data_IF_645872042256
#
_entry.id   IF_645872042256
#
_cell.length_a   1.000
_cell.length_b   1.000
_cell.length_c   1.000
_cell.angle_alpha   90.00
_cell.angle_beta   90.00
_cell.angle_gamma   90.00
#
_symmetry.space_group_name_H-M   'P 1'
#
loop_
_entity.id
_entity.type
_entity.pdbx_description
1 polymer ?
#
# COMPACT_ATOMS: atom_id res chain seq x y z
N UNK A 1 51.36 2.66 -1.73
CA UNK A 1 50.10 3.45 -1.97
C UNK A 1 49.31 2.47 -3.03
N UNK A 2 49.76 1.17 -3.51
CA UNK A 2 49.43 0.38 -4.51
C UNK A 2 47.95 -0.56 -3.36
N UNK A 3 48.14 -0.55 -2.44
CA UNK A 3 47.06 -1.29 -1.38
C UNK A 3 45.59 -0.81 -1.20
N UNK A 4 45.59 0.94 -1.26
CA UNK A 4 44.98 1.44 -0.44
C UNK A 4 43.75 1.84 -2.00
N UNK A 5 44.25 1.80 -2.96
CA UNK A 5 43.23 1.78 -4.11
C UNK A 5 42.51 0.37 -4.54
N UNK A 6 43.14 -0.60 -4.18
CA UNK A 6 42.06 -1.85 -4.51
C UNK A 6 40.99 -1.85 -3.33
N UNK A 7 41.15 -1.23 -2.60
CA UNK A 7 40.76 -0.97 -1.67
C UNK A 7 39.25 -0.25 -1.59
N UNK A 8 39.31 0.98 -2.39
CA UNK A 8 38.43 1.56 -2.78
C UNK A 8 37.35 1.38 -3.44
N UNK A 9 38.46 0.57 -5.04
CA UNK A 9 37.78 -0.06 -6.10
C UNK A 9 36.65 -1.43 -5.67
N UNK A 10 37.25 -1.79 -4.78
CA UNK A 10 35.97 -2.94 -3.98
C UNK A 10 35.07 -2.82 -3.08
N UNK A 11 34.91 -1.26 -2.62
CA UNK A 11 33.69 -0.50 -1.77
C UNK A 11 32.87 -0.04 -3.33
N UNK A 12 33.44 0.70 -4.53
CA UNK A 12 32.89 0.80 -5.60
C UNK A 12 31.89 -0.50 -6.53
N UNK A 13 32.81 -1.39 -6.43
CA UNK A 13 31.93 -2.55 -6.91
C UNK A 13 30.55 -3.33 -5.90
N UNK A 14 31.17 -2.93 -5.10
CA UNK A 14 29.57 -3.31 -3.97
C UNK A 14 28.31 -2.08 -3.98
N UNK A 15 28.69 -1.32 -4.68
CA UNK A 15 27.61 0.44 -4.63
C UNK A 15 26.91 -0.05 -5.88
N UNK A 16 27.44 -0.73 -7.37
CA UNK A 16 26.92 -1.12 -8.25
C UNK A 16 25.99 -2.43 -8.07
N UNK A 17 26.23 -3.33 -7.48
CA UNK A 17 25.35 -4.37 -6.99
C UNK A 17 23.97 -4.17 -6.27
N UNK A 18 24.00 -2.91 -5.88
CA UNK A 18 23.00 -2.73 -4.84
C UNK A 18 21.92 -2.10 -6.00
N UNK A 19 21.98 -1.65 -6.95
CA UNK A 19 21.46 -1.03 -8.05
C UNK A 19 20.44 -1.83 -8.83
N UNK A 20 21.69 -3.12 -8.92
CA UNK A 20 21.45 -4.38 -9.53
C UNK A 20 20.19 -5.23 -9.28
N UNK A 21 20.15 -5.05 -7.23
CA UNK A 21 18.83 -6.02 -7.13
C UNK A 21 17.77 -5.13 -6.99
N UNK A 22 17.89 -4.15 -7.40
CA UNK A 22 15.99 -3.25 -7.58
C UNK A 22 15.86 -3.81 -8.33
N UNK A 23 16.75 -3.45 -9.58
CA UNK A 23 16.42 -3.75 -11.07
C UNK A 23 15.62 -5.16 -11.27
N UNK A 24 16.57 -5.95 -10.76
CA UNK A 24 16.45 -7.64 -10.28
C UNK A 24 14.83 -8.17 -10.28
N UNK A 25 14.29 -7.01 -8.94
CA UNK A 25 12.97 -7.60 -8.51
C UNK A 25 11.94 -6.44 -8.84
N UNK A 26 12.14 -5.37 -9.64
CA UNK A 26 11.56 -4.83 -10.28
C UNK A 26 10.85 -5.58 -11.64
N UNK A 27 11.77 -6.22 -12.02
CA UNK A 27 11.38 -7.07 -13.63
C UNK A 27 10.71 -8.44 -13.61
N UNK A 28 11.26 -8.80 -12.16
CA UNK A 28 10.07 -9.98 -12.02
C UNK A 28 8.23 -9.46 -11.84
N UNK A 29 8.19 -8.13 -10.95
CA UNK A 29 7.18 -7.70 -11.38
C UNK A 29 6.41 -6.75 -12.50
N UNK A 30 6.77 -6.75 -12.96
CA UNK A 30 6.57 -6.21 -14.81
C UNK A 30 6.60 -7.33 -15.52
N UNK A 31 7.17 -8.47 -15.41
CA UNK A 31 6.49 -10.25 -15.51
C UNK A 31 5.18 -10.34 -15.53
N UNK A 32 4.48 -9.58 -13.94
CA UNK A 32 3.35 -10.60 -13.93
C UNK A 32 2.61 -9.09 -13.69
N UNK A 33 3.01 -8.39 -15.12
CA UNK A 33 1.65 -7.68 -15.52
C UNK A 33 0.94 -6.19 -14.52
N UNK A 34 2.19 -6.01 -13.22
CA UNK A 34 2.02 -4.64 -12.29
C UNK A 34 3.28 -3.65 -12.96
N UNK A 35 3.03 -2.72 -13.05
CA UNK A 35 3.90 -1.72 -13.80
C UNK A 35 4.29 -0.73 -12.59
N UNK A 36 5.28 -0.27 -11.92
CA UNK A 36 5.62 0.39 -11.42
C UNK A 36 5.40 2.00 -11.62
N UNK A 37 4.77 2.42 -10.54
CA UNK A 37 4.93 4.08 -11.13
C UNK A 37 5.96 5.11 -9.76
N UNK A 38 6.44 5.88 -10.47
CA UNK A 38 7.56 6.65 -10.15
C UNK A 38 6.81 7.35 -9.00
N UNK A 39 7.81 7.05 -7.68
CA UNK A 39 7.72 8.02 -6.31
C UNK A 39 8.13 9.62 -6.58
N UNK A 40 7.06 10.42 -6.66
CA UNK A 40 7.97 11.67 -6.56
C UNK A 40 8.37 12.06 -4.81
N UNK A 41 9.02 13.73 -4.42
CA UNK A 41 9.11 14.35 -3.14
C UNK A 41 7.90 13.94 -2.35
N UNK A 42 6.74 14.31 -2.93
CA UNK A 42 5.91 14.92 -1.82
C UNK A 42 5.51 13.35 -1.43
N UNK A 43 5.00 12.49 -2.35
CA UNK A 43 4.86 10.83 -1.93
C UNK A 43 5.97 10.46 -0.79
N UNK A 44 7.30 10.63 -0.75
CA UNK A 44 8.25 10.39 0.02
C UNK A 44 8.08 10.78 1.62
N UNK A 45 7.67 12.39 1.39
CA UNK A 45 7.32 13.43 2.72
C UNK A 45 6.69 12.46 3.48
N UNK A 46 5.17 11.96 3.08
CA UNK A 46 4.30 11.24 3.55
C UNK A 46 4.30 9.83 4.01
N UNK A 47 5.94 9.40 3.62
CA UNK A 47 6.26 7.60 3.89
C UNK A 47 6.07 7.03 2.39
N UNK A 48 5.46 7.11 1.76
CA UNK A 48 5.85 6.10 0.25
C UNK A 48 7.18 6.55 0.03
N UNK A 49 7.56 5.07 0.25
CA UNK A 49 9.23 5.14 -0.27
C UNK A 49 9.30 4.12 -1.34
N UNK A 50 8.54 3.27 -1.45
CA UNK A 50 8.31 2.32 -2.59
C UNK A 50 7.85 2.46 -3.45
N UNK A 51 8.53 2.23 -4.78
CA UNK A 51 7.65 2.30 -5.96
C UNK A 51 5.49 1.67 -5.70
N UNK A 52 5.13 2.29 -6.30
CA UNK A 52 3.62 2.09 -6.35
C UNK A 52 3.72 1.09 -7.25
N UNK A 53 2.51 -0.03 -7.57
CA UNK A 53 2.58 -0.88 -8.59
C UNK A 53 0.65 -0.73 -9.02
N UNK A 54 0.80 -0.02 -10.46
CA UNK A 54 -0.56 -0.27 -11.00
C UNK A 54 -1.00 -1.65 -11.88
N UNK A 55 -2.31 -2.26 -11.88
CA UNK A 55 -2.28 -3.10 -12.67
C UNK A 55 -3.92 -2.64 -12.81
N UNK A 56 -4.29 -3.77 -13.74
CA UNK A 56 -5.32 -4.33 -14.68
C UNK A 56 -5.60 -5.36 -15.10
N UNK A 57 -4.71 -6.25 -14.70
CA UNK A 57 -5.21 -7.74 -15.16
C UNK A 57 -6.11 -8.81 -13.67
N UNK A 58 -7.17 -9.24 -14.51
CA UNK A 58 -8.31 -9.46 -13.76
C UNK A 58 -7.22 -10.76 -12.76
N UNK A 59 -6.95 -11.88 -12.97
CA UNK A 59 -6.17 -12.97 -12.54
C UNK A 59 -4.95 -12.27 -11.31
N UNK A 60 -4.70 -10.94 -11.17
CA UNK A 60 -3.66 -10.29 -10.49
C UNK A 60 -4.68 -9.50 -8.95
N UNK A 61 -5.75 -8.85 -9.79
CA UNK A 61 -6.61 -7.91 -9.21
C UNK A 61 -7.26 -8.96 -8.11
N UNK A 62 -7.96 -10.38 -8.66
CA UNK A 62 -8.43 -11.81 -8.13
C UNK A 62 -7.71 -12.34 -6.61
N UNK A 63 -6.22 -11.81 -6.88
CA UNK A 63 -5.66 -12.06 -5.72
C UNK A 63 -5.36 -11.67 -4.54
N UNK A 64 -5.88 -10.16 -5.04
CA UNK A 64 -5.82 -8.92 -3.77
C UNK A 64 -7.18 -8.56 -3.51
N UNK A 65 -8.11 -8.64 -4.37
CA UNK A 65 -9.30 -8.52 -4.03
C UNK A 65 -10.36 -9.78 -3.83
N UNK A 66 -11.63 -10.21 -3.08
CA UNK A 66 -12.00 -11.24 -3.17
C UNK A 66 -12.27 -11.59 -4.62
N UNK A 67 -12.31 -12.97 -5.06
CA UNK A 67 -12.22 -13.39 -6.49
C UNK A 67 -13.63 -12.58 -7.40
N UNK A 68 -14.62 -12.36 -6.27
CA UNK A 68 -16.05 -11.88 -7.04
C UNK A 68 -15.64 -10.52 -7.69
N UNK A 69 -14.89 -9.88 -6.86
CA UNK A 69 -14.81 -8.15 -7.08
C UNK A 69 -13.68 -8.02 -8.11
N UNK A 70 -13.05 -9.26 -8.60
CA UNK A 70 -12.06 -8.69 -9.64
C UNK A 70 -12.41 -8.12 -10.98
N UNK A 71 -13.52 -8.61 -10.81
CA UNK A 71 -14.04 -8.57 -13.13
C UNK A 71 -14.79 -6.96 -12.49
N UNK A 72 -14.84 -6.33 -11.72
CA UNK A 72 -15.69 -5.09 -11.06
C UNK A 72 -14.42 -3.69 -11.31
N UNK A 73 -13.41 -4.20 -10.65
CA UNK A 73 -12.14 -3.18 -10.64
C UNK A 73 -11.64 -3.43 -12.28
N UNK A 74 -11.36 -1.81 -12.84
CA UNK A 74 -10.82 -1.68 -13.55
C UNK A 74 -9.64 -1.56 -13.81
N UNK A 75 -8.76 -0.73 -12.25
CA UNK A 75 -7.44 -0.47 -12.35
C UNK A 75 -7.24 -0.90 -10.37
N UNK A 76 -5.95 -1.61 -9.69
CA UNK A 76 -5.73 -1.65 -8.51
C UNK A 76 -4.52 -0.80 -8.76
N UNK A 77 -4.63 0.03 -7.54
CA UNK A 77 -3.02 0.73 -7.24
C UNK A 77 -2.59 -0.01 -5.93
N UNK A 78 -1.47 -0.31 -5.72
CA UNK A 78 -1.05 -0.54 -4.55
C UNK A 78 0.49 -0.27 -4.15
N UNK A 79 0.15 0.28 -3.03
CA UNK A 79 1.68 1.18 -2.42
C UNK A 79 1.60 0.24 -1.30
N UNK A 80 2.86 -0.03 -0.41
CA UNK A 80 3.35 -0.70 0.56
C UNK A 80 4.50 -0.15 1.11
N UNK A 81 4.20 0.66 2.40
CA UNK A 81 5.17 1.07 2.95
C UNK A 81 6.16 -0.09 3.91
N UNK A 82 6.83 -0.80 3.46
CA UNK A 82 7.66 -2.03 4.39
C UNK A 82 8.62 -1.51 4.95
N UNK A 83 9.15 -1.47 5.94
CA UNK A 83 10.01 -0.50 6.64
C UNK A 83 11.26 -2.03 6.97
N UNK A 84 12.00 -1.64 5.92
CA UNK A 84 12.90 -2.97 5.46
C UNK A 84 14.07 -3.29 7.15
N UNK A 85 14.10 -2.58 8.02
CA UNK A 85 14.74 -2.87 9.11
C UNK A 85 13.86 -3.26 10.37
N UNK A 86 12.23 -3.30 10.35
CA UNK A 86 11.33 -3.78 10.94
C UNK A 86 10.25 -4.54 10.42
N UNK A 87 10.34 -6.30 10.78
CA UNK A 87 9.23 -6.63 10.48
C UNK A 87 7.99 -6.44 10.69
N UNK A 88 7.60 -5.46 11.88
CA UNK A 88 6.55 -5.06 12.61
C UNK A 88 5.79 -4.13 12.27
N UNK A 89 6.47 -3.29 11.21
CA UNK A 89 5.82 -1.74 10.80
C UNK A 89 5.61 -1.74 9.55
N UNK A 90 4.62 -3.48 8.64
CA UNK A 90 4.01 -2.75 7.39
C UNK A 90 2.73 -1.83 7.82
N UNK A 91 2.60 -1.49 6.65
CA UNK A 91 1.06 -0.61 6.19
C UNK A 91 1.17 -0.18 4.76
N UNK A 92 0.18 0.23 4.75
CA UNK A 92 -0.15 0.47 2.33
C UNK A 92 -1.54 0.72 2.41
N UNK A 93 -1.49 1.46 1.48
CA UNK A 93 -2.42 2.19 0.82
C UNK A 93 -3.01 0.98 -0.34
N UNK A 94 -4.49 0.43 -0.63
CA UNK A 94 -4.70 -0.20 -1.82
C UNK A 94 -5.96 0.73 -2.33
N UNK A 95 -5.67 1.44 -3.99
CA UNK A 95 -6.95 2.15 -4.10
C UNK A 95 -7.50 1.14 -4.88
N UNK A 96 -8.72 0.84 -5.22
CA UNK A 96 -9.59 0.18 -6.50
C UNK A 96 -10.17 1.26 -7.11
N UNK A 97 -10.26 1.47 -8.79
CA UNK A 97 -10.98 2.15 -9.54
C UNK A 97 -11.90 0.71 -10.33
N UNK A 98 -13.68 1.79 -9.80
CA UNK A 98 -14.73 0.85 -10.26
C UNK A 98 -14.82 1.26 -11.41
N UNK A 99 -15.13 0.09 -12.06
CA UNK A 99 -15.92 0.45 -13.95
C UNK A 99 -17.09 0.85 -13.49
N UNK A 100 -17.77 1.01 -12.57
CA UNK A 100 -19.13 2.22 -12.39
C UNK A 100 -19.52 2.17 -11.12
N UNK A 101 -20.49 3.13 -10.46
CA UNK A 101 -20.62 3.49 -9.18
C UNK A 101 -21.71 2.25 -8.56
N UNK A 102 -22.32 1.46 -9.73
CA UNK A 102 -22.95 0.91 -8.49
C UNK A 102 -22.06 -0.86 -8.32
N UNK A 103 -20.74 -0.96 -8.92
CA UNK A 103 -19.82 -1.89 -8.91
C UNK A 103 -19.32 -1.46 -7.16
N UNK A 104 -18.92 0.12 -6.77
CA UNK A 104 -18.13 0.17 -6.01
C UNK A 104 -19.64 0.01 -5.32
N UNK A 105 -20.51 0.81 -4.78
CA UNK A 105 -21.57 0.80 -3.49
C UNK A 105 -21.87 -0.72 -3.39
N UNK A 106 -21.78 -1.65 -4.00
CA UNK A 106 -21.89 -3.10 -3.81
C UNK A 106 -20.96 -3.61 -3.36
N UNK A 107 -19.59 -3.24 -3.56
CA UNK A 107 -18.00 -3.53 -2.92
C UNK A 107 -18.10 -3.02 -1.19
N UNK A 108 -18.41 -1.68 -0.95
CA UNK A 108 -19.19 -1.16 -0.09
C UNK A 108 -20.20 -1.61 1.49
N UNK A 109 -20.59 -1.96 0.85
CA UNK A 109 -21.69 -2.70 1.55
C UNK A 109 -21.38 -4.59 2.17
N UNK A 110 -20.68 -5.25 1.40
CA UNK A 110 -19.88 -6.03 1.60
C UNK A 110 -18.47 -6.30 2.37
N UNK A 111 -18.15 -4.59 2.89
CA UNK A 111 -17.39 -4.57 3.90
C UNK A 111 -17.18 -3.67 5.15
N UNK A 112 -16.78 -4.35 5.74
CA UNK A 112 -16.79 -4.20 7.15
C UNK A 112 -16.22 -2.59 8.29
N UNK A 113 -15.99 -2.51 9.04
CA UNK A 113 -15.09 -1.16 9.64
C UNK A 113 -13.95 -2.48 10.56
N UNK A 114 -12.91 -1.74 10.37
CA UNK A 114 -12.03 -2.55 11.15
C UNK A 114 -10.93 -1.38 12.17
N UNK A 115 -10.74 -1.64 13.08
CA UNK A 115 -9.45 -0.54 13.69
C UNK A 115 -8.06 -0.16 12.99
N UNK A 116 -7.63 -1.56 12.28
CA UNK A 116 -6.26 -1.49 11.75
C UNK A 116 -6.51 -0.94 10.27
N UNK A 117 -7.38 -0.22 9.68
CA UNK A 117 -7.59 0.06 8.15
C UNK A 117 -8.12 1.71 8.36
N UNK A 118 -8.68 2.61 7.73
CA UNK A 118 -9.84 3.70 7.31
C UNK A 118 -9.80 3.49 5.80
N UNK A 119 -11.08 3.49 5.56
CA UNK A 119 -11.73 3.81 4.32
C UNK A 119 -12.27 5.09 3.65
N UNK A 120 -11.74 5.47 2.48
CA UNK A 120 -12.12 6.63 1.78
C UNK A 120 -12.61 6.40 0.17
N UNK A 121 -13.31 7.39 0.06
CA UNK A 121 -13.86 7.31 -1.46
C UNK A 121 -13.96 8.32 -2.10
N UNK A 122 -13.22 8.62 -3.57
CA UNK A 122 -13.71 9.18 -4.41
C UNK A 122 -13.60 9.12 -5.49
N UNK A 123 -14.94 9.81 -6.10
CA UNK A 123 -15.44 9.29 -7.57
C UNK A 123 -15.90 7.60 -7.44
N UNK A 124 -15.11 7.07 -8.51
CA UNK A 124 -15.34 5.96 -8.94
C UNK A 124 -14.05 4.51 -8.21
N UNK A 125 -13.24 5.81 -6.94
CA UNK A 125 -12.22 4.86 -6.06
C UNK A 125 -12.25 5.34 -4.82
N UNK A 126 -11.94 3.42 -4.35
CA UNK A 126 -11.86 3.09 -2.60
C UNK A 126 -10.68 2.96 -2.27
N UNK A 127 -10.23 3.60 -1.65
CA UNK A 127 -9.11 3.77 -0.90
C UNK A 127 -8.95 3.20 0.33
N UNK A 128 -8.81 2.36 0.32
CA UNK A 128 -8.08 1.62 2.18
C UNK A 128 -6.82 1.71 2.18
N UNK A 129 -6.55 2.07 3.22
CA UNK A 129 -5.40 2.36 4.09
C UNK A 129 -5.45 1.63 5.49
N UNK A 130 -4.47 0.92 5.44
CA UNK A 130 -4.23 -0.07 6.54
C UNK A 130 -2.77 0.28 7.19
N UNK A 131 -2.67 -0.38 7.98
CA UNK A 131 -1.37 -0.16 8.91
C UNK A 131 -1.59 -0.97 10.34
N UNK A 132 -0.36 -1.89 10.33
CA UNK A 132 0.20 -2.71 11.12
C UNK A 132 1.22 -2.40 11.96
N UNK A 133 1.21 -1.48 12.14
CA UNK A 133 2.02 -0.67 13.14
C UNK A 133 2.30 -1.07 14.86
N UNK A 134 3.28 -1.84 15.06
CA UNK A 134 3.45 -2.14 16.44
C UNK A 134 3.07 -0.72 17.74
N UNK A 135 1.96 -1.38 18.48
CA UNK A 135 1.60 -0.49 19.75
C UNK A 135 2.75 0.40 20.36
N UNK A 136 2.32 1.87 20.15
CA UNK A 136 3.03 2.55 21.42
C UNK A 136 4.50 2.69 21.66
N UNK A 137 5.71 2.31 20.97
CA UNK A 137 7.25 2.77 21.02
C UNK A 137 7.45 3.95 21.17
N UNK A 138 7.94 4.80 22.00
CA UNK A 138 7.91 5.86 22.40
C UNK A 138 9.00 6.69 21.23
N UNK A 139 8.84 7.71 20.79
CA UNK A 139 9.47 8.45 19.65
C UNK A 139 9.21 7.45 17.93
N UNK A 140 7.98 6.66 18.08
CA UNK A 140 7.75 6.12 16.46
C UNK A 140 6.23 6.52 16.18
N UNK A 141 6.15 6.22 15.16
CA UNK A 141 4.81 6.50 14.48
C UNK A 141 3.75 5.27 14.91
N UNK A 142 2.70 5.21 15.44
CA UNK A 142 1.51 4.35 15.80
C UNK A 142 0.71 4.05 14.59
N UNK A 143 0.33 3.11 14.85
CA UNK A 143 -0.94 2.74 13.79
C UNK A 143 -1.39 3.61 13.36
N UNK A 144 -2.42 4.50 14.58
CA UNK A 144 -3.34 5.72 14.68
C UNK A 144 -2.42 6.89 13.83
N UNK A 145 -1.25 6.65 14.11
CA UNK A 145 -0.45 8.03 13.50
C UNK A 145 -0.59 8.16 11.95
N UNK A 146 -0.21 6.96 11.60
CA UNK A 146 0.01 6.15 10.13
C UNK A 146 -1.42 6.42 9.74
N UNK A 147 -2.38 5.84 10.12
CA UNK A 147 -3.08 6.47 9.24
C UNK A 147 -4.11 7.53 9.28
N UNK A 148 -4.11 8.44 10.50
CA UNK A 148 -4.55 9.96 10.26
C UNK A 148 -3.96 10.44 9.70
N UNK A 149 -2.55 10.74 9.30
CA UNK A 149 -1.37 11.14 8.15
C UNK A 149 -2.00 10.80 6.75
N UNK A 150 -2.05 9.39 6.41
CA UNK A 150 -2.38 9.18 5.31
C UNK A 150 -3.95 9.45 5.19
N UNK A 151 -4.84 9.53 5.78
CA UNK A 151 -6.37 10.20 5.91
C UNK A 151 -6.30 11.23 5.65
N UNK A 152 -5.96 12.31 6.03
CA UNK A 152 -5.33 13.81 6.04
C UNK A 152 -4.73 14.18 4.19
N UNK A 153 -4.10 13.14 4.16
CA UNK A 153 -3.40 13.11 2.62
C UNK A 153 -4.24 13.00 1.39
N UNK A 154 -5.05 11.92 1.56
CA UNK A 154 -6.13 11.76 0.86
C UNK A 154 -7.35 12.99 0.58
N UNK A 155 -7.65 13.42 2.16
CA UNK A 155 -8.88 14.16 2.30
C UNK A 155 -8.66 15.55 1.18
N UNK A 156 -7.01 15.84 1.39
CA UNK A 156 -6.56 16.77 0.42
C UNK A 156 -6.43 16.60 -0.59
N UNK A 157 -6.84 15.48 -1.24
CA UNK A 157 -6.49 15.29 -2.26
C UNK A 157 -8.75 15.25 -3.05
N UNK A 158 -9.14 15.47 -1.72
CA UNK A 158 -11.01 15.67 -2.28
C UNK A 158 -11.48 14.38 -2.13
N UNK A 159 -10.65 13.15 -1.42
CA UNK A 159 -11.38 11.67 -1.11
C UNK A 159 -12.17 12.14 0.23
N UNK A 160 -13.54 11.17 0.49
CA UNK A 160 -13.94 11.89 1.82
C UNK A 160 -13.63 10.55 2.30
N UNK A 161 -13.78 10.21 4.04
CA UNK A 161 -13.94 9.15 4.62
C UNK A 161 -15.38 8.70 5.04
N UNK A 162 -15.05 7.52 4.91
CA UNK A 162 -16.80 6.79 4.98
C UNK A 162 -16.26 5.82 6.10
N UNK A 163 -17.13 5.57 7.03
CA UNK A 163 -17.50 4.67 8.35
C UNK A 163 -18.38 3.73 7.58
N UNK A 164 -17.76 1.97 7.90
CA UNK A 164 -18.47 0.75 7.23
C UNK A 164 -18.76 0.57 8.25
N UNK A 165 -20.33 -0.62 8.31
CA UNK A 165 -20.91 -1.05 9.11
C UNK A 165 -19.64 -2.00 10.18
N UNK A 166 -20.32 -2.07 11.64
CA UNK A 166 -19.55 -3.10 11.91
C UNK A 166 -19.77 -4.35 11.55
N UNK A 167 -18.35 -5.33 12.04
CA UNK A 167 -18.73 -6.62 11.46
C UNK A 167 -19.40 -7.30 12.68
N UNK A 168 -21.23 -7.46 12.87
CA UNK A 168 -21.84 -8.05 13.56
C UNK A 168 -21.53 -9.81 13.74
N UNK A 169 -20.76 -10.30 12.69
CA UNK A 169 -20.36 -11.51 13.50
C UNK A 169 -19.40 -12.06 14.55
N UNK A 170 -18.67 -10.57 14.71
CA UNK A 170 -17.71 -10.95 15.54
C UNK A 170 -18.14 -10.76 16.86
N UNK A 171 -19.33 -10.54 17.08
CA UNK A 171 -20.04 -10.03 18.34
C UNK A 171 -20.23 -10.88 19.19
N UNK A 172 -19.08 -11.51 19.98
CA UNK A 172 -18.79 -12.10 20.72
C UNK A 172 -20.05 -12.04 22.29
N UNK A 173 -21.27 -12.88 22.33
CA UNK A 173 -21.94 -12.80 23.52
C UNK A 173 -21.25 -12.96 24.44
N UNK A 174 -21.08 -11.52 25.02
CA UNK A 174 -20.38 -12.37 26.52
C UNK A 174 -21.60 -12.51 27.66
N UNK A 175 -21.80 -14.13 27.64
CA UNK A 175 -22.53 -14.70 28.57
C UNK A 175 -22.05 -15.04 30.04
#
# INVERSE_FOLDING_TARGET
>A
MKKLLLLIAFVSFQILFSQNILDLDLKNVELQGMKPVKVNQEMKDVGITQNPFITNNPDIISKIANEGQASKIKNLYAFVYNNPKDDLHDGGVYIYEFKTKSDLQNYLKQNFEQSNYRVLVKDLFYIRIWSDYSLQLKGKETSDDHLNKMEKYYTELGAKRIILKPDESIITVVQ
#
